data_IF_406450487046
#
_entry.id   IF_406450487046
#
_cell.length_a   1.000
_cell.length_b   1.000
_cell.length_c   1.000
_cell.angle_alpha   90.00
_cell.angle_beta   90.00
_cell.angle_gamma   90.00
#
_symmetry.space_group_name_H-M   'P 1'
#
loop_
_entity.id
_entity.type
_entity.pdbx_description
1 polymer ?
#
# COMPACT_ATOMS: atom_id res chain seq x y z
N UNK A 1 -20.04 34.64 -12.26
CA UNK A 1 -18.86 33.88 -12.72
C UNK A 1 -17.57 33.15 -11.62
N UNK A 2 -17.61 34.70 -10.32
CA UNK A 2 -16.78 34.63 -9.22
C UNK A 2 -17.08 33.29 -8.17
N UNK A 3 -18.61 33.01 -8.05
CA UNK A 3 -19.17 32.54 -6.78
C UNK A 3 -19.11 30.50 -7.91
N UNK A 4 -18.96 30.89 -9.14
CA UNK A 4 -19.18 29.49 -9.96
C UNK A 4 -17.64 28.59 -9.43
N UNK A 5 -16.62 29.41 -9.93
CA UNK A 5 -14.81 29.24 -9.66
C UNK A 5 -14.87 28.96 -8.10
N UNK A 6 -15.57 29.68 -6.90
CA UNK A 6 -15.51 29.40 -5.74
C UNK A 6 -15.81 27.75 -5.70
N UNK A 7 -17.09 27.54 -5.98
CA UNK A 7 -17.69 26.04 -6.01
C UNK A 7 -16.88 25.30 -6.74
N UNK A 8 -15.85 25.44 -7.77
CA UNK A 8 -14.98 24.50 -8.84
C UNK A 8 -14.01 24.20 -7.58
N UNK A 9 -13.34 25.52 -7.20
CA UNK A 9 -12.37 25.19 -6.04
C UNK A 9 -12.78 24.29 -4.67
N UNK A 10 -13.94 24.38 -4.12
CA UNK A 10 -14.34 23.62 -3.07
C UNK A 10 -14.46 22.04 -3.92
N UNK A 11 -14.69 21.81 -4.85
CA UNK A 11 -14.62 19.91 -6.03
C UNK A 11 -13.73 19.65 -5.75
N UNK A 12 -12.35 20.97 -6.07
CA UNK A 12 -11.07 20.21 -5.94
C UNK A 12 -10.72 20.24 -4.63
N UNK A 13 -10.79 20.76 -3.36
CA UNK A 13 -10.27 20.52 -2.52
C UNK A 13 -10.91 19.24 -1.44
N UNK A 14 -11.86 18.83 -2.44
CA UNK A 14 -12.83 17.38 -1.88
C UNK A 14 -12.30 16.43 -2.52
N UNK A 15 -11.68 16.41 -3.80
CA UNK A 15 -10.99 15.59 -5.05
C UNK A 15 -9.93 15.48 -4.64
N UNK A 16 -9.07 16.27 -3.91
CA UNK A 16 -7.80 16.37 -3.52
C UNK A 16 -6.86 15.20 -3.49
N UNK A 17 -5.81 14.36 -3.67
CA UNK A 17 -5.47 13.28 -3.10
C UNK A 17 -3.90 13.70 -2.42
N UNK A 18 -3.35 15.23 -2.30
CA UNK A 18 -2.06 15.72 -1.81
C UNK A 18 -2.48 16.27 -0.09
N UNK A 19 -2.35 17.02 0.03
CA UNK A 19 -1.79 17.61 1.64
C UNK A 19 -2.93 18.85 1.64
N UNK A 20 -4.34 18.15 2.22
CA UNK A 20 -5.14 18.96 2.30
C UNK A 20 -5.15 20.60 3.10
N UNK A 21 -4.08 20.27 4.19
CA UNK A 21 -3.62 21.61 4.31
C UNK A 21 -2.92 22.75 3.45
N UNK A 22 -1.86 21.85 2.82
CA UNK A 22 -1.33 22.47 1.59
C UNK A 22 -2.28 23.51 0.56
N UNK A 23 -3.35 22.59 0.18
CA UNK A 23 -4.43 22.94 -0.63
C UNK A 23 -5.32 24.32 -0.22
N UNK A 24 -5.81 24.19 1.64
CA UNK A 24 -5.73 25.23 1.74
C UNK A 24 -5.28 26.50 2.13
N UNK A 25 -4.48 26.81 2.53
CA UNK A 25 -3.03 27.60 2.81
C UNK A 25 -3.08 28.40 1.33
N UNK A 26 -2.79 27.25 0.18
CA UNK A 26 -2.59 27.96 -0.97
C UNK A 26 -3.58 28.82 -1.47
N UNK A 27 -5.10 28.32 -1.13
CA UNK A 27 -6.00 28.94 -1.87
C UNK A 27 -6.55 30.19 -1.50
N UNK A 28 -6.03 30.38 0.12
CA UNK A 28 -6.01 31.82 0.58
C UNK A 28 -4.63 32.61 0.53
N UNK A 29 -3.87 32.46 -0.16
CA UNK A 29 -2.53 32.67 -0.87
C UNK A 29 -1.01 32.71 0.32
N UNK A 30 -1.27 31.64 1.07
CA UNK A 30 -0.37 31.35 1.86
C UNK A 30 0.62 30.11 1.31
N UNK A 31 1.91 30.11 0.68
CA UNK A 31 2.93 29.38 0.63
C UNK A 31 3.02 28.28 1.79
N UNK A 32 2.69 27.06 1.50
CA UNK A 32 3.19 25.83 2.37
C UNK A 32 3.06 24.19 1.46
N UNK A 33 4.51 23.71 0.87
CA UNK A 33 4.39 22.95 0.27
C UNK A 33 3.56 21.62 1.14
N UNK A 34 3.66 21.69 2.40
CA UNK A 34 3.67 20.43 3.16
C UNK A 34 4.70 18.84 3.42
N UNK A 35 4.62 18.03 3.52
CA UNK A 35 2.88 17.31 4.53
C UNK A 35 2.51 18.13 6.04
N UNK A 36 1.56 17.82 6.10
CA UNK A 36 1.18 18.32 7.22
C UNK A 36 0.68 17.29 8.71
N UNK A 37 0.93 15.81 7.95
CA UNK A 37 0.81 15.15 8.89
C UNK A 37 -0.27 14.57 9.78
N UNK A 38 -1.59 15.42 9.87
CA UNK A 38 -2.58 15.18 10.26
C UNK A 38 -3.84 15.76 9.40
N UNK A 39 -3.60 15.70 8.07
CA UNK A 39 -5.36 15.78 6.92
C UNK A 39 -5.17 13.74 7.20
N UNK A 40 -6.40 13.43 6.81
CA UNK A 40 -6.47 12.04 6.11
C UNK A 40 -5.62 11.94 5.15
N UNK A 41 -5.52 12.43 3.92
CA UNK A 41 -4.74 12.26 2.86
C UNK A 41 -3.08 11.99 3.35
N UNK A 42 -2.66 12.86 4.35
CA UNK A 42 -0.86 11.93 4.66
C UNK A 42 -1.50 11.19 5.58
N UNK A 43 -2.50 10.87 6.59
CA UNK A 43 -2.60 9.68 7.81
C UNK A 43 -2.70 8.22 6.39
N UNK A 44 -3.13 8.28 5.32
CA UNK A 44 -3.62 7.34 4.40
C UNK A 44 -2.37 7.47 3.84
N UNK A 45 -1.57 8.20 3.63
CA UNK A 45 0.20 7.99 2.81
C UNK A 45 0.87 7.17 4.11
N UNK A 46 0.82 8.11 5.39
CA UNK A 46 1.34 7.11 6.28
C UNK A 46 0.95 5.63 6.66
N UNK A 47 -0.64 5.12 6.60
CA UNK A 47 -0.75 3.71 6.64
C UNK A 47 -0.48 3.36 5.09
N UNK A 48 0.19 3.59 4.10
CA UNK A 48 0.56 2.63 3.17
C UNK A 48 1.97 2.62 3.62
N UNK A 49 1.61 0.56 4.61
CA UNK A 49 2.38 -0.30 5.13
C UNK A 49 3.79 -0.15 3.86
N UNK A 50 4.78 -0.33 4.12
CA UNK A 50 5.81 -0.68 3.42
C UNK A 50 5.70 -2.14 3.03
N UNK A 51 5.29 -2.41 1.88
CA UNK A 51 5.05 -3.76 1.27
C UNK A 51 5.83 -5.05 1.78
N UNK A 52 6.22 -5.13 2.56
CA UNK A 52 7.16 -6.27 3.31
C UNK A 52 7.42 -7.71 2.06
N UNK A 53 8.13 -7.32 1.17
CA UNK A 53 8.45 -8.52 0.46
C UNK A 53 9.80 -9.78 1.21
N UNK A 54 8.71 -10.28 2.17
CA UNK A 54 9.53 -11.04 3.05
C UNK A 54 10.69 -12.32 2.73
N UNK A 55 10.46 -12.61 1.36
CA UNK A 55 10.84 -13.73 0.44
C UNK A 55 11.09 -13.51 -1.00
N UNK A 56 12.36 -13.33 -1.33
CA UNK A 56 12.81 -12.55 -2.70
C UNK A 56 11.63 -13.68 -3.97
N UNK A 57 11.42 -13.08 -4.56
CA UNK A 57 10.63 -13.57 -6.20
C UNK A 57 11.43 -14.39 -6.71
N UNK A 58 11.44 -15.92 -6.63
CA UNK A 58 12.64 -16.76 -7.12
C UNK A 58 12.86 -17.83 -6.43
N UNK A 59 12.83 -16.98 -4.98
CA UNK A 59 13.16 -17.81 -3.69
C UNK A 59 12.70 -18.78 -3.90
N UNK A 60 13.52 -19.55 -3.00
CA UNK A 60 12.85 -21.47 -2.67
C UNK A 60 12.38 -20.93 -1.14
N UNK A 61 11.07 -21.65 -0.50
CA UNK A 61 10.51 -21.42 0.26
C UNK A 61 10.17 -23.08 0.61
N UNK A 62 9.78 -23.09 1.94
CA UNK A 62 9.51 -24.45 2.42
C UNK A 62 7.75 -24.09 3.57
N UNK A 63 6.92 -24.72 2.97
CA UNK A 63 5.94 -24.94 4.08
C UNK A 63 5.10 -26.39 4.70
N UNK A 64 4.96 -26.05 6.19
CA UNK A 64 4.56 -27.42 6.46
C UNK A 64 3.36 -27.83 5.82
N UNK A 65 2.59 -27.12 5.16
CA UNK A 65 1.45 -27.44 4.57
C UNK A 65 1.37 -28.58 3.04
N UNK A 66 2.47 -27.51 2.73
CA UNK A 66 2.44 -27.70 0.84
C UNK A 66 4.08 -28.26 0.34
N UNK A 67 4.82 -28.53 1.39
CA UNK A 67 6.19 -28.59 0.93
C UNK A 67 7.10 -27.37 0.22
N UNK A 68 7.54 -27.93 -0.40
CA UNK A 68 8.54 -27.09 -1.31
C UNK A 68 8.17 -26.19 -2.47
N UNK A 69 8.73 -24.99 -2.33
CA UNK A 69 7.88 -24.05 -3.45
C UNK A 69 8.58 -22.75 -3.89
N UNK A 70 8.50 -22.15 -4.61
CA UNK A 70 9.03 -21.24 -5.69
C UNK A 70 7.89 -20.04 -5.50
N UNK A 71 8.72 -18.81 -4.90
CA UNK A 71 8.09 -17.69 -4.97
C UNK A 71 7.82 -17.33 -6.50
N UNK A 72 6.58 -16.79 -6.57
CA UNK A 72 7.06 -16.31 -7.99
C UNK A 72 5.95 -14.67 -8.32
N UNK A 73 5.35 -14.17 -7.23
CA UNK A 73 5.18 -12.65 -7.42
C UNK A 73 4.39 -12.14 -5.97
N UNK A 74 4.32 -10.98 -6.00
CA UNK A 74 3.64 -9.97 -5.28
C UNK A 74 2.41 -9.33 -5.63
N UNK A 75 1.15 -9.55 -4.90
CA UNK A 75 0.06 -8.53 -5.70
C UNK A 75 -0.47 -8.32 -4.65
N UNK A 76 -0.13 -6.71 -4.09
CA UNK A 76 -0.15 -5.88 -2.85
C UNK A 76 0.08 -6.27 -1.92
N UNK A 77 -1.00 -7.09 -0.94
CA UNK A 77 -0.43 -8.09 0.50
C UNK A 77 -0.62 -9.44 0.05
N UNK A 78 -0.79 -9.90 -0.73
CA UNK A 78 -1.01 -11.29 -1.30
C UNK A 78 0.90 -11.94 -1.98
N UNK A 79 1.21 -12.75 -1.25
CA UNK A 79 2.43 -13.86 -2.44
C UNK A 79 1.66 -14.70 -3.47
N UNK A 80 2.05 -15.36 -4.01
CA UNK A 80 2.38 -16.09 -4.79
C UNK A 80 2.70 -17.32 -5.03
N UNK A 81 2.62 -18.69 -4.48
CA UNK A 81 3.88 -19.44 -4.34
C UNK A 81 3.75 -20.69 -5.33
N UNK A 82 4.79 -21.04 -6.00
CA UNK A 82 4.48 -22.57 -6.92
C UNK A 82 4.96 -23.73 -6.25
N UNK A 83 4.20 -24.40 -5.47
CA UNK A 83 4.76 -25.44 -4.27
C UNK A 83 5.04 -26.80 -5.90
N UNK A 84 6.27 -27.63 -5.10
CA UNK A 84 6.79 -28.60 -6.45
C UNK A 84 5.23 -29.45 -6.79
N UNK A 85 4.57 -30.08 -4.99
CA UNK A 85 3.43 -31.00 -5.06
C UNK A 85 2.51 -30.70 -5.19
N UNK A 86 2.21 -29.16 -5.18
CA UNK A 86 0.98 -28.47 -4.92
C UNK A 86 0.36 -27.58 -5.95
N UNK A 87 0.83 -27.13 -6.77
CA UNK A 87 1.09 -26.30 -7.91
C UNK A 87 0.80 -24.69 -6.67
N UNK A 88 0.42 -23.53 -7.66
CA UNK A 88 -0.01 -22.22 -6.96
C UNK A 88 -1.06 -22.35 -5.61
N UNK A 89 -0.42 -21.21 -5.07
CA UNK A 89 -1.10 -20.84 -3.43
C UNK A 89 -0.84 -19.33 -3.58
N UNK A 90 -1.97 -18.61 -3.49
CA UNK A 90 -1.95 -17.32 -2.81
C UNK A 90 -2.09 -17.02 -1.39
N UNK A 91 -1.09 -16.61 -0.85
CA UNK A 91 -1.11 -16.28 0.73
C UNK A 91 -1.11 -14.94 1.34
N UNK A 92 -1.93 -14.22 2.22
CA UNK A 92 -1.43 -13.24 2.89
C UNK A 92 -0.24 -13.08 3.08
N UNK A 93 0.42 -12.06 2.99
CA UNK A 93 1.80 -11.78 3.55
C UNK A 93 1.57 -11.11 5.02
N UNK A 94 0.67 -10.58 5.48
CA UNK A 94 0.63 -10.50 7.12
C UNK A 94 0.53 -12.15 7.81
N UNK A 95 -0.61 -13.01 7.40
CA UNK A 95 -0.70 -13.91 7.67
C UNK A 95 0.65 -15.25 7.82
N UNK A 96 1.41 -14.97 6.93
CA UNK A 96 2.35 -15.83 6.71
C UNK A 96 3.46 -15.37 7.34
N UNK A 97 3.18 -14.22 7.57
CA UNK A 97 4.03 -13.46 9.09
C UNK A 97 3.80 -14.05 9.88
N UNK A 98 2.34 -13.70 10.65
CA UNK A 98 2.05 -13.84 12.00
C UNK A 98 2.01 -14.90 12.67
N UNK A 99 1.82 -16.28 11.40
CA UNK A 99 1.85 -17.87 11.50
C UNK A 99 3.19 -18.36 10.85
N UNK A 100 4.11 -18.37 10.81
CA UNK A 100 5.00 -18.60 10.11
C UNK A 100 4.54 -19.51 9.09
N UNK A 101 3.76 -19.49 8.10
CA UNK A 101 3.47 -20.34 7.44
C UNK A 101 4.47 -20.77 5.91
N UNK A 102 5.57 -19.76 6.23
CA UNK A 102 6.73 -20.25 5.21
C UNK A 102 7.80 -19.83 6.01
N UNK A 103 9.08 -20.41 5.52
CA UNK A 103 10.27 -20.25 5.56
C UNK A 103 11.33 -20.27 4.28
N UNK A 104 12.22 -19.79 4.35
CA UNK A 104 13.41 -20.15 3.66
C UNK A 104 13.76 -21.55 3.47
N UNK A 105 14.40 -21.99 2.37
CA UNK A 105 14.44 -23.49 1.92
C UNK A 105 15.92 -23.67 2.84
#
# INVERSE_FOLDING_TARGET
EVERSRLEMMRRYAEHTGCRRSFLLSYFGQNYPGPCGRCDNDQARAAEVPRSEPFAVGGRVLSERWGEGTVQRYDGDQLTVLFDDHGYRDLLVPLVLERGLLRPA
#
